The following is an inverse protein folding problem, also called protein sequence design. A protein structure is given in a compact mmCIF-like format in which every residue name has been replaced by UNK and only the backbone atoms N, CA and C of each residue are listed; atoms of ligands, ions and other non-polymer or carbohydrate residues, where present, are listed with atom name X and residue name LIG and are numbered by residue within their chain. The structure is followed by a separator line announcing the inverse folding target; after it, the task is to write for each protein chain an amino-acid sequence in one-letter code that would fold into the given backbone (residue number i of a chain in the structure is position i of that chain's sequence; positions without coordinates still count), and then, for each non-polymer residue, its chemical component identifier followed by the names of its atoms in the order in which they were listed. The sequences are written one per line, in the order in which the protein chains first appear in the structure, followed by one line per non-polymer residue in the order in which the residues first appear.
data_IF_741769979430
#
_entry.id   IF_741769979430
#
_cell.length_a   1.000
_cell.length_b   1.000
_cell.length_c   1.000
_cell.angle_alpha   90.00
_cell.angle_beta   90.00
_cell.angle_gamma   90.00
#
_symmetry.space_group_name_H-M   'P 1'
#
loop_
_entity.id
_entity.type
_entity.pdbx_description
1 polymer ?
#
# COMPACT_ATOMS: atom_id res chain seq x y z
N UNK A 1 -31.04 -59.94 15.03
CA UNK A 1 -31.85 -58.63 15.86
C UNK A 1 -30.49 -58.56 16.89
N UNK A 2 -29.57 -57.42 17.05
CA UNK A 2 -29.67 -55.74 16.36
C UNK A 2 -28.00 -55.64 16.10
N UNK A 3 -27.54 -54.92 14.98
CA UNK A 3 -27.26 -53.68 14.61
C UNK A 3 -26.61 -53.45 15.76
N UNK A 4 -24.80 -53.24 15.46
CA UNK A 4 -24.21 -51.68 14.56
C UNK A 4 -23.84 -50.86 15.69
N UNK A 5 -22.96 -50.53 15.47
CA UNK A 5 -22.05 -49.44 16.34
C UNK A 5 -21.77 -48.09 15.23
N UNK A 6 -22.45 -47.35 15.41
CA UNK A 6 -22.92 -45.90 15.20
C UNK A 6 -21.43 -44.81 15.03
N UNK A 7 -20.78 -45.27 13.90
CA UNK A 7 -19.32 -44.37 14.36
C UNK A 7 -20.00 -42.94 13.37
N UNK A 8 -20.67 -42.10 14.21
CA UNK A 8 -21.32 -40.88 13.16
C UNK A 8 -20.28 -40.01 13.21
N UNK A 9 -19.21 -40.37 11.79
CA UNK A 9 -18.32 -39.22 11.93
C UNK A 9 -18.82 -38.06 11.57
N UNK A 10 -18.29 -37.29 12.50
CA UNK A 10 -18.47 -35.45 12.69
C UNK A 10 -17.73 -35.17 11.11
N UNK A 11 -18.51 -34.76 10.44
CA UNK A 11 -18.97 -33.68 9.32
C UNK A 11 -18.58 -32.12 10.10
N UNK A 12 -17.39 -32.34 10.33
CA UNK A 12 -17.00 -31.07 10.26
C UNK A 12 -16.96 -30.40 8.99
N UNK A 13 -17.48 -29.46 8.38
CA UNK A 13 -17.45 -28.58 7.50
C UNK A 13 -15.95 -28.41 7.15
N UNK A 14 -15.13 -28.86 6.30
CA UNK A 14 -14.45 -28.01 5.67
C UNK A 14 -14.71 -26.95 4.84
N UNK A 15 -15.05 -25.64 5.60
CA UNK A 15 -14.77 -24.52 4.80
C UNK A 15 -13.48 -24.25 3.99
N UNK A 16 -13.63 -24.02 2.87
CA UNK A 16 -13.08 -24.13 1.49
C UNK A 16 -11.78 -22.62 2.43
N UNK A 17 -10.65 -23.09 2.34
CA UNK A 17 -9.77 -22.28 2.65
C UNK A 17 -9.54 -21.00 1.78
N UNK A 18 -9.14 -19.74 2.18
CA UNK A 18 -9.16 -18.89 1.39
C UNK A 18 -7.77 -18.70 0.85
N UNK A 19 -7.65 -18.25 0.01
CA UNK A 19 -6.42 -18.10 -0.39
C UNK A 19 -5.11 -17.73 0.11
N UNK A 20 -3.63 -18.21 0.47
CA UNK A 20 -2.67 -18.26 0.55
C UNK A 20 -2.23 -16.73 0.99
N UNK A 21 -2.17 -15.92 1.61
CA UNK A 21 -2.15 -14.15 1.72
C UNK A 21 -3.30 -13.46 1.44
N UNK A 22 -3.99 -13.91 0.89
CA UNK A 22 -5.76 -13.23 0.57
C UNK A 22 -5.76 -12.19 1.99
N UNK A 23 -5.94 -12.80 3.43
CA UNK A 23 -6.22 -12.59 4.02
C UNK A 23 -5.33 -13.00 5.93
N UNK A 24 -5.94 -12.31 6.31
CA UNK A 24 -4.72 -12.56 7.62
C UNK A 24 -4.41 -14.07 8.18
N UNK A 25 -3.49 -14.59 8.55
CA UNK A 25 -2.86 -16.10 9.12
C UNK A 25 -4.32 -16.15 9.67
N UNK A 26 -5.17 -17.44 9.80
CA UNK A 26 -5.73 -18.35 10.33
C UNK A 26 -7.62 -17.92 10.04
N UNK A 27 -7.57 -16.73 9.14
CA UNK A 27 -9.37 -16.09 8.92
C UNK A 27 -9.57 -16.95 8.43
N UNK A 28 -10.97 -17.42 8.56
CA UNK A 28 -12.09 -18.30 8.01
C UNK A 28 -12.31 -18.18 6.68
N UNK A 29 -12.71 -19.06 5.77
CA UNK A 29 -13.25 -19.24 4.97
C UNK A 29 -14.05 -18.25 3.93
N UNK A 30 -15.31 -18.17 5.01
CA UNK A 30 -16.35 -17.48 4.98
C UNK A 30 -16.26 -16.14 5.35
N UNK A 31 -15.01 -15.47 5.63
CA UNK A 31 -14.39 -14.11 5.86
C UNK A 31 -15.30 -13.10 5.60
N UNK A 32 -15.92 -13.17 4.20
CA UNK A 32 -16.44 -11.88 3.58
C UNK A 32 -17.91 -12.02 3.82
N UNK A 33 -18.52 -13.06 4.32
CA UNK A 33 -19.47 -13.15 4.44
C UNK A 33 -20.03 -12.84 5.51
N UNK A 34 -19.28 -13.44 6.67
CA UNK A 34 -19.08 -12.86 8.02
C UNK A 34 -18.64 -11.48 8.34
N UNK A 35 -18.10 -10.79 7.46
CA UNK A 35 -17.89 -9.35 7.02
C UNK A 35 -18.56 -8.35 6.63
N UNK A 36 -20.20 -9.43 6.13
CA UNK A 36 -21.10 -8.66 5.77
C UNK A 36 -20.92 -7.80 4.28
N UNK A 37 -19.89 -8.07 3.59
CA UNK A 37 -19.68 -7.99 2.52
C UNK A 37 -20.72 -8.31 1.31
N UNK A 38 -20.87 -9.43 1.51
CA UNK A 38 -21.86 -9.43 0.43
C UNK A 38 -23.64 -9.20 0.92
N UNK A 39 -23.58 -8.98 1.87
CA UNK A 39 -25.58 -8.88 2.53
C UNK A 39 -25.46 -7.04 2.97
N UNK A 40 -24.01 -6.54 2.96
CA UNK A 40 -24.41 -4.97 3.50
C UNK A 40 -23.83 -4.15 2.63
N UNK A 41 -24.92 -3.13 1.54
CA UNK A 41 -24.29 -2.20 -0.08
C UNK A 41 -23.45 -1.35 0.90
N UNK A 42 -23.03 -0.90 1.96
CA UNK A 42 -22.19 -0.53 2.35
C UNK A 42 -21.61 -0.55 3.87
N UNK A 43 -20.97 -2.02 4.06
CA UNK A 43 -20.39 -2.50 4.66
C UNK A 43 -18.63 -2.43 4.34
N UNK A 44 -17.53 -2.21 5.39
CA UNK A 44 -16.17 -2.01 5.16
C UNK A 44 -15.33 -3.46 5.47
N UNK A 45 -15.60 -4.53 4.89
CA UNK A 45 -15.09 -5.96 5.49
C UNK A 45 -13.57 -5.48 5.67
N UNK A 46 -12.72 -6.40 6.26
CA UNK A 46 -11.25 -6.15 6.69
C UNK A 46 -10.63 -7.69 6.49
N UNK A 47 -9.54 -7.62 5.90
CA UNK A 47 -8.44 -8.62 5.49
C UNK A 47 -7.58 -8.98 6.70
N UNK A 48 -7.41 -7.38 7.70
CA UNK A 48 -6.35 -7.76 8.31
C UNK A 48 -6.83 -8.27 9.84
N UNK A 49 -5.67 -8.61 10.50
CA UNK A 49 -6.20 -9.61 11.49
C UNK A 49 -7.16 -8.54 12.88
N UNK A 50 -8.61 -8.85 13.31
CA UNK A 50 -9.25 -8.14 14.11
C UNK A 50 -8.94 -7.93 15.24
N UNK A 51 -7.59 -9.15 16.01
CA UNK A 51 -7.45 -9.17 17.03
C UNK A 51 -5.91 -7.51 17.23
N UNK A 52 -5.70 -7.50 16.26
CA UNK A 52 -5.21 -6.38 16.22
C UNK A 52 -4.99 -5.31 16.28
N UNK A 53 -6.19 -4.82 15.70
CA UNK A 53 -7.15 -3.66 15.19
C UNK A 53 -7.33 -2.62 16.31
N UNK A 54 -7.08 -1.45 16.29
CA UNK A 54 -7.00 -0.64 17.63
C UNK A 54 -8.46 1.00 17.61
N UNK A 55 -8.30 1.02 15.95
CA UNK A 55 -9.18 2.01 15.45
C UNK A 55 -9.43 2.06 13.69
N UNK A 56 -10.50 2.20 13.83
CA UNK A 56 -11.26 2.41 12.30
C UNK A 56 -12.26 1.26 11.82
N UNK A 57 -11.76 0.91 10.80
CA UNK A 57 -12.96 -0.15 9.98
C UNK A 57 -13.89 0.48 9.75
N UNK A 58 -13.89 2.14 9.16
CA UNK A 58 -14.95 2.89 9.21
C UNK A 58 -14.78 3.71 8.11
N UNK A 59 -15.39 4.98 7.22
CA UNK A 59 -15.23 6.32 7.25
C UNK A 59 -15.23 7.26 8.27
N UNK A 60 -13.78 7.75 8.02
CA UNK A 60 -13.32 9.04 8.66
C UNK A 60 -13.75 10.13 7.53
N UNK A 61 -14.49 11.03 8.25
CA UNK A 61 -14.85 12.05 7.59
C UNK A 61 -13.52 13.26 7.17
N UNK A 62 -12.87 13.36 6.26
CA UNK A 62 -11.53 14.28 5.96
C UNK A 62 -12.27 16.02 5.65
N UNK A 63 -11.99 16.75 6.32
CA UNK A 63 -12.73 18.31 6.16
C UNK A 63 -11.63 18.76 5.04
N UNK A 64 -12.12 19.60 4.05
CA UNK A 64 -11.76 20.27 3.02
C UNK A 64 -10.29 21.37 3.35
N UNK A 65 -9.06 21.00 3.35
CA UNK A 65 -8.33 22.36 3.63
C UNK A 65 -9.12 23.49 3.12
N UNK A 66 -8.86 24.15 3.63
CA UNK A 66 -9.42 25.97 3.99
C UNK A 66 -8.25 26.58 3.78
N UNK A 67 -7.06 26.25 3.85
CA UNK A 67 -5.67 26.96 3.91
C UNK A 67 -5.73 27.70 2.23
N UNK A 68 -6.05 26.66 1.49
CA UNK A 68 -5.83 27.38 -0.30
C UNK A 68 -7.12 28.40 -0.55
N UNK A 69 -6.32 28.72 -1.56
CA UNK A 69 -7.16 29.42 -2.62
C UNK A 69 -8.38 28.35 -3.74
N UNK A 70 -8.43 27.11 -3.76
CA UNK A 70 -8.49 26.17 -4.86
C UNK A 70 -9.39 25.62 -4.58
N UNK A 71 -10.57 25.34 -5.17
CA UNK A 71 -12.16 24.61 -5.25
C UNK A 71 -12.32 24.17 -3.38
N UNK A 72 -13.71 24.68 -3.21
CA UNK A 72 -14.50 24.37 -2.10
C UNK A 72 -14.68 22.90 -2.12
N UNK A 73 -13.70 22.11 -2.12
CA UNK A 73 -14.14 20.68 -2.03
C UNK A 73 -15.18 20.32 -0.85
N UNK A 74 -15.90 19.58 -0.92
CA UNK A 74 -16.55 18.70 0.30
C UNK A 74 -15.89 18.09 1.00
N UNK A 75 -16.30 17.16 2.12
CA UNK A 75 -16.38 16.60 3.52
C UNK A 75 -16.64 15.42 2.41
N UNK A 76 -15.74 14.27 2.36
CA UNK A 76 -15.71 13.00 1.99
C UNK A 76 -14.88 12.06 3.03
N UNK A 77 -15.66 10.76 3.10
CA UNK A 77 -15.32 9.34 3.80
C UNK A 77 -14.26 8.69 3.15
N UNK A 78 -12.61 8.76 3.88
CA UNK A 78 -12.17 7.53 3.87
C UNK A 78 -12.00 6.93 5.17
N UNK A 79 -11.98 5.11 4.36
CA UNK A 79 -11.62 4.31 4.98
C UNK A 79 -10.37 3.75 5.42
N UNK A 80 -10.25 4.01 6.91
CA UNK A 80 -9.07 3.48 7.27
C UNK A 80 -8.94 2.16 8.53
N UNK A 81 -7.78 1.79 8.95
CA UNK A 81 -7.67 0.77 9.91
C UNK A 81 -6.41 1.20 10.52
N UNK A 82 -6.34 1.04 11.95
CA UNK A 82 -5.14 1.11 12.37
C UNK A 82 -4.95 0.09 13.58
N UNK A 83 -3.34 -0.86 13.47
CA UNK A 83 -3.24 -1.78 14.10
C UNK A 83 -2.29 -1.94 14.95
N UNK A 84 -2.01 -2.50 16.58
CA UNK A 84 -1.19 -2.39 17.32
C UNK A 84 -1.40 -1.14 18.14
N UNK A 85 -0.70 -1.00 19.01
CA UNK A 85 -0.30 0.10 20.30
C UNK A 85 0.56 0.59 20.95
N UNK A 86 1.34 0.06 19.91
CA UNK A 86 3.08 0.88 20.38
C UNK A 86 3.10 2.10 20.07
N UNK A 87 4.00 2.95 20.93
CA UNK A 87 4.59 4.46 20.29
C UNK A 87 5.06 4.59 18.63
N UNK A 88 5.75 3.81 18.20
CA UNK A 88 5.96 4.48 17.22
C UNK A 88 4.87 3.97 16.25
N UNK A 89 4.77 5.18 15.14
CA UNK A 89 3.21 5.32 14.38
C UNK A 89 3.85 4.97 12.84
N UNK A 90 3.39 4.02 12.36
CA UNK A 90 3.70 3.84 10.29
C UNK A 90 2.62 3.86 10.07
N UNK A 91 2.54 5.18 8.83
CA UNK A 91 1.57 5.21 7.70
C UNK A 91 1.98 4.14 6.83
N UNK A 92 1.06 3.52 6.08
CA UNK A 92 1.44 2.85 4.87
C UNK A 92 0.75 3.19 3.62
N UNK A 93 1.43 3.83 2.72
CA UNK A 93 0.80 4.50 1.20
C UNK A 93 0.59 4.17 0.42
N UNK A 94 -0.85 3.40 -0.40
CA UNK A 94 -0.75 2.40 -1.32
C UNK A 94 -0.85 2.91 -2.96
N UNK A 95 -0.62 2.56 -3.86
CA UNK A 95 -0.42 2.85 -5.18
C UNK A 95 -1.70 3.29 -5.68
N UNK A 96 -1.95 3.64 -6.57
CA UNK A 96 -2.67 3.79 -7.89
C UNK A 96 -3.46 2.48 -8.04
N UNK A 97 -5.19 2.45 -8.12
CA UNK A 97 -5.88 2.00 -7.68
C UNK A 97 -5.46 0.60 -7.64
N UNK A 98 -4.97 0.23 -6.13
CA UNK A 98 -5.32 -0.63 -5.37
C UNK A 98 -5.49 -0.52 -3.78
N UNK A 99 -6.16 -1.30 -3.12
CA UNK A 99 -6.67 -1.15 -1.51
C UNK A 99 -5.35 -1.57 -0.70
N UNK A 100 -5.65 -0.83 0.28
CA UNK A 100 -4.58 -1.12 1.31
C UNK A 100 -4.11 -2.11 1.57
N UNK A 101 -4.97 -3.45 1.25
CA UNK A 101 -5.09 -4.75 1.82
C UNK A 101 -3.35 -5.32 1.09
N UNK A 102 -3.32 -4.46 0.50
CA UNK A 102 -1.91 -4.88 -0.43
C UNK A 102 -0.89 -4.84 0.96
N UNK A 103 -1.02 -4.07 2.03
CA UNK A 103 0.15 -3.94 3.28
C UNK A 103 0.03 -5.17 3.62
N UNK A 104 -0.92 -5.81 2.98
CA UNK A 104 -1.28 -6.97 4.57
C UNK A 104 -0.13 -8.11 5.16
N UNK A 105 0.79 -8.16 4.29
CA UNK A 105 1.88 -8.89 4.86
C UNK A 105 2.79 -7.82 6.16
N UNK A 106 3.19 -6.81 5.84
CA UNK A 106 3.67 -5.72 6.66
C UNK A 106 2.80 -5.36 7.92
N UNK A 107 1.54 -5.26 7.62
CA UNK A 107 0.66 -5.07 9.04
C UNK A 107 0.60 -6.31 9.80
N UNK A 108 0.78 -7.51 9.39
CA UNK A 108 1.23 -8.96 9.97
C UNK A 108 2.66 -9.33 10.53
N UNK A 109 3.48 -8.63 9.84
CA UNK A 109 4.76 -8.60 10.65
C UNK A 109 4.28 -7.02 11.95
N UNK A 110 4.62 -6.10 11.41
CA UNK A 110 4.41 -5.13 12.33
C UNK A 110 3.50 -4.96 13.66
N UNK A 111 2.12 -5.62 13.48
CA UNK A 111 1.40 -5.63 14.48
C UNK A 111 1.40 -7.17 14.70
N UNK A 112 2.18 -7.89 14.90
CA UNK A 112 2.20 -9.53 15.37
C UNK A 112 2.25 -9.28 16.78
N UNK A 113 1.51 -9.98 17.56
CA UNK A 113 1.79 -10.54 18.90
C UNK A 113 2.64 -10.96 19.11
N UNK A 114 3.02 -12.04 18.52
CA UNK A 114 4.02 -13.32 18.73
C UNK A 114 5.21 -13.53 18.76
N UNK A 115 6.15 -11.89 18.18
CA UNK A 115 6.98 -10.83 18.23
C UNK A 115 7.40 -10.05 19.21
N UNK A 116 5.90 -9.39 19.55
CA UNK A 116 6.04 -8.26 20.55
C UNK A 116 5.67 -6.91 20.00
N UNK A 117 5.66 -6.80 18.51
CA UNK A 117 5.16 -5.94 17.48
C UNK A 117 4.20 -5.21 17.71
N UNK A 118 3.01 -5.51 18.55
CA UNK A 118 1.79 -5.22 18.45
C UNK A 118 1.90 -3.95 19.87
N UNK A 119 3.15 -4.45 20.61
CA UNK A 119 3.36 -2.86 21.66
C UNK A 119 4.27 -2.19 20.79
N UNK A 120 5.24 -2.72 20.41
CA UNK A 120 6.29 -1.69 19.56
C UNK A 120 5.70 -0.81 18.88
N UNK A 121 4.83 -0.93 17.79
CA UNK A 121 4.09 -0.13 16.73
C UNK A 121 2.98 -0.15 16.49
N UNK A 122 2.05 0.95 16.04
CA UNK A 122 0.99 0.91 15.77
C UNK A 122 0.75 1.50 14.20
N UNK A 123 0.23 0.44 13.46
CA UNK A 123 0.45 0.99 11.66
C UNK A 123 -1.35 1.31 11.12
N UNK A 124 -1.00 2.26 10.77
CA UNK A 124 -2.32 2.75 10.14
C UNK A 124 -2.16 2.17 8.43
N UNK A 125 -3.15 1.99 7.78
CA UNK A 125 -3.26 1.45 6.58
C UNK A 125 -5.10 2.30 6.53
N UNK A 126 -5.17 2.48 5.04
CA UNK A 126 -6.04 3.07 4.41
C UNK A 126 -6.39 3.17 3.01
N UNK A 127 -7.51 3.33 2.61
CA UNK A 127 -7.99 2.95 0.73
C UNK A 127 -8.03 4.64 0.74
N UNK A 128 -6.90 4.75 -1.02
CA UNK A 128 -6.79 6.22 -0.90
C UNK A 128 -8.16 7.33 -1.53
N UNK A 129 -8.24 8.22 -1.34
CA UNK A 129 -10.07 8.58 -2.14
C UNK A 129 -9.57 8.12 -3.58
N UNK A 130 -10.92 8.07 -3.66
CA UNK A 130 -11.22 7.36 -5.79
C UNK A 130 -11.36 5.77 -5.42
N UNK A 131 -10.75 5.14 -4.23
CA UNK A 131 -10.58 3.80 -4.67
C UNK A 131 -11.19 3.33 -3.00
N UNK A 132 -11.56 1.76 -3.37
CA UNK A 132 -11.73 0.54 -2.24
C UNK A 132 -12.71 1.06 -1.78
N UNK A 133 -12.92 0.77 -0.12
CA UNK A 133 -13.96 1.11 0.57
C UNK A 133 -14.21 3.35 0.81
N UNK A 134 -13.18 3.49 0.18
CA UNK A 134 -13.08 5.08 0.63
C UNK A 134 -14.28 6.04 -0.71
N UNK A 135 -14.58 7.08 -0.26
CA UNK A 135 -15.23 7.77 -1.48
C UNK A 135 -14.44 8.43 -2.41
N UNK A 136 -15.44 8.73 -3.36
CA UNK A 136 -15.26 9.10 -4.92
C UNK A 136 -15.16 10.64 -5.12
N UNK A 137 -14.62 11.74 -4.23
CA UNK A 137 -15.10 13.21 -4.14
C UNK A 137 -15.13 13.93 -6.16
N UNK A 138 -15.60 14.83 -6.31
CA UNK A 138 -15.50 14.92 -7.08
C UNK A 138 -14.15 15.81 -7.53
N UNK A 139 -14.29 15.96 -9.14
CA UNK A 139 -13.12 16.85 -9.67
C UNK A 139 -11.70 16.09 -9.81
N UNK A 140 -10.39 16.95 -9.75
CA UNK A 140 -8.97 16.59 -10.33
C UNK A 140 -8.55 16.23 -9.09
N UNK A 141 -8.00 15.10 -8.86
CA UNK A 141 -6.85 14.98 -7.69
C UNK A 141 -5.64 15.55 -7.47
N UNK A 142 -4.67 16.00 -7.21
CA UNK A 142 -3.09 16.38 -7.07
C UNK A 142 -2.89 15.33 -5.63
N UNK A 143 -1.86 14.82 -5.77
CA UNK A 143 -0.97 13.90 -4.92
C UNK A 143 -0.95 14.47 -3.50
N UNK A 144 -1.27 15.93 -3.99
CA UNK A 144 -0.77 16.92 -2.43
C UNK A 144 -1.92 17.15 -1.93
N UNK A 145 -3.27 16.87 -2.21
CA UNK A 145 -4.19 16.94 -1.83
C UNK A 145 -4.61 15.42 -1.05
N UNK A 146 -4.26 14.40 -1.88
CA UNK A 146 -3.89 12.66 -0.85
C UNK A 146 -2.61 12.96 0.19
N UNK A 147 -1.56 13.82 0.79
CA UNK A 147 -1.05 13.81 1.09
C UNK A 147 -2.28 15.11 2.70
N UNK A 148 -2.85 15.84 2.39
CA UNK A 148 -4.18 16.52 3.18
C UNK A 148 -4.92 15.52 3.83
N UNK A 149 -5.52 14.88 2.78
CA UNK A 149 -6.04 13.48 3.18
C UNK A 149 -5.86 12.97 4.83
N UNK A 150 -4.14 12.04 4.81
CA UNK A 150 -3.16 11.72 5.35
C UNK A 150 -3.53 12.30 6.76
N UNK A 151 -2.85 13.49 6.68
CA UNK A 151 -2.89 14.70 7.59
C UNK A 151 -3.96 15.00 8.57
N UNK A 152 -5.19 14.76 7.99
CA UNK A 152 -6.39 14.74 8.60
C UNK A 152 -6.69 13.85 9.51
N UNK A 153 -6.66 12.63 8.73
CA UNK A 153 -6.86 11.21 9.54
C UNK A 153 -5.58 11.33 10.99
N UNK A 154 -4.21 11.73 10.80
CA UNK A 154 -3.22 12.00 11.74
C UNK A 154 -3.50 12.68 12.63
N UNK A 155 -4.16 13.68 12.58
CA UNK A 155 -4.82 14.98 13.63
C UNK A 155 -5.73 14.24 14.22
N UNK A 156 -6.68 13.39 13.67
CA UNK A 156 -7.78 12.55 14.64
C UNK A 156 -7.12 11.64 15.32
N UNK A 157 -6.28 10.90 15.04
CA UNK A 157 -5.35 10.29 15.47
C UNK A 157 -4.76 10.53 16.94
N UNK A 158 -4.42 11.95 16.69
CA UNK A 158 -3.64 12.39 17.74
C UNK A 158 -2.19 11.99 17.39
N UNK A 159 -1.65 11.89 16.11
CA UNK A 159 -0.18 11.63 15.89
C UNK A 159 0.36 12.42 15.55
N UNK A 160 -0.20 13.72 15.37
CA UNK A 160 0.68 14.92 14.96
C UNK A 160 0.98 15.81 16.14
N UNK A 161 1.35 15.41 17.66
CA UNK A 161 1.61 15.53 18.73
C UNK A 161 2.46 16.01 19.08
N UNK A 162 3.46 14.73 18.47
CA UNK A 162 5.24 14.94 18.44
C UNK A 162 6.24 14.42 17.01
N UNK A 163 6.38 15.56 17.13
CA UNK A 163 7.69 15.43 16.06
C UNK A 163 8.46 14.40 15.94
N UNK A 164 8.96 13.98 14.90
CA UNK A 164 9.26 12.77 14.50
C UNK A 164 8.39 11.62 14.90
N UNK A 165 7.92 11.23 15.44
CA UNK A 165 7.06 9.87 15.56
C UNK A 165 6.30 9.26 15.11
N UNK A 166 6.12 10.15 13.96
CA UNK A 166 5.80 8.86 12.71
C UNK A 166 6.73 8.78 11.21
N UNK A 167 6.10 7.70 10.96
CA UNK A 167 7.16 7.21 9.98
C UNK A 167 6.55 6.61 8.11
N UNK A 168 6.59 7.24 7.74
CA UNK A 168 5.84 6.87 6.67
C UNK A 168 6.68 5.85 5.76
N UNK A 169 5.64 4.58 4.63
CA UNK A 169 6.11 4.14 3.71
C UNK A 169 4.99 4.18 2.92
N UNK A 170 5.75 4.44 1.51
CA UNK A 170 5.12 4.69 0.62
C UNK A 170 5.19 4.03 -0.60
N UNK A 171 4.64 3.33 -1.57
CA UNK A 171 4.85 2.47 -3.19
C UNK A 171 4.15 2.93 -3.93
N UNK A 172 5.23 3.30 -5.32
CA UNK A 172 4.43 4.09 -6.01
C UNK A 172 3.65 5.28 -5.92
N UNK A 173 2.38 5.17 -6.29
CA UNK A 173 1.71 6.70 -5.89
C UNK A 173 1.78 6.87 -4.34
N UNK A 174 1.60 5.79 -3.53
CA UNK A 174 2.14 6.20 -1.97
C UNK A 174 3.29 6.77 -2.11
N UNK A 175 4.42 6.75 -2.54
CA UNK A 175 5.50 7.26 -2.50
C UNK A 175 5.66 8.40 -3.07
N UNK A 176 4.85 8.95 -3.82
CA UNK A 176 4.53 10.13 -4.32
C UNK A 176 3.87 10.94 -3.46
N UNK A 177 3.14 10.43 -2.39
CA UNK A 177 2.41 11.25 -1.28
C UNK A 177 3.43 11.56 -0.70
N UNK A 178 4.11 10.60 -0.42
CA UNK A 178 5.20 10.69 1.21
C UNK A 178 5.91 11.67 0.82
N UNK A 179 6.18 12.01 -0.34
CA UNK A 179 7.21 13.22 -0.80
C UNK A 179 6.14 14.30 -0.90
N UNK A 180 5.39 14.48 -1.09
CA UNK A 180 4.24 15.90 -0.83
C UNK A 180 4.23 15.61 0.63
N UNK A 181 3.89 14.50 1.92
CA UNK A 181 4.16 14.84 2.90
C UNK A 181 5.26 15.50 3.34
N UNK A 182 6.31 15.18 2.70
CA UNK A 182 7.41 15.52 3.49
C UNK A 182 7.91 16.81 2.96
N UNK A 183 7.05 17.92 1.67
CA UNK A 183 7.24 19.21 1.83
C UNK A 183 6.33 19.91 2.86
N UNK A 184 5.39 19.24 2.93
CA UNK A 184 4.12 19.76 4.10
C UNK A 184 4.20 19.78 5.40
N UNK A 185 4.89 19.10 6.07
CA UNK A 185 5.15 18.94 7.16
C UNK A 185 6.14 17.63 7.64
N UNK A 186 7.43 18.24 7.27
CA UNK A 186 8.61 17.48 7.54
C UNK A 186 8.97 17.23 8.91
N UNK A 187 8.89 18.36 9.96
CA UNK A 187 8.88 18.07 11.56
C UNK A 187 8.38 16.99 11.92
N UNK A 188 6.97 16.40 11.39
CA UNK A 188 6.26 14.94 12.08
C UNK A 188 7.04 14.33 11.49
N UNK A 189 7.73 13.64 10.88
CA UNK A 189 8.23 12.72 10.06
C UNK A 189 9.48 12.20 10.59
N UNK A 190 9.57 11.15 11.56
CA UNK A 190 10.63 10.69 11.65
C UNK A 190 12.04 9.56 10.55
N UNK A 191 10.88 9.14 9.83
CA UNK A 191 11.55 8.30 8.56
C UNK A 191 10.74 8.51 7.15
N UNK A 192 10.94 8.23 6.06
CA UNK A 192 10.63 7.83 5.00
C UNK A 192 11.15 6.66 4.07
N UNK A 193 10.38 5.25 3.59
CA UNK A 193 10.79 4.87 2.94
C UNK A 193 9.99 4.48 1.74
N UNK A 194 10.98 5.13 0.63
CA UNK A 194 10.39 5.48 -0.90
C UNK A 194 10.03 3.94 -1.92
N UNK A 195 9.34 3.27 -2.12
CA UNK A 195 9.14 2.09 -2.89
C UNK A 195 8.92 2.29 -4.14
N UNK A 196 9.28 1.40 -4.94
CA UNK A 196 9.33 1.80 -6.63
C UNK A 196 8.72 2.98 -6.93
N UNK A 197 9.18 4.52 -6.98
CA UNK A 197 8.56 5.46 -7.05
C UNK A 197 9.23 6.31 -7.57
N UNK A 198 8.52 7.99 -7.75
CA UNK A 198 9.12 8.89 -8.83
C UNK A 198 8.87 9.80 -8.47
N UNK A 199 10.18 11.08 -8.40
CA UNK A 199 9.42 12.88 -8.25
C UNK A 199 8.61 13.31 -9.11
N UNK A 200 7.59 12.37 -10.18
CA UNK A 200 7.27 13.03 -11.09
C UNK A 200 7.46 13.88 -12.65
N UNK A 201 7.07 14.57 -13.01
CA UNK A 201 7.46 15.35 -14.42
C UNK A 201 8.59 15.69 -13.84
N UNK A 202 9.87 15.28 -15.25
CA UNK A 202 11.05 16.12 -15.13
C UNK A 202 10.93 17.54 -15.53
N UNK A 203 10.41 17.83 -16.45
CA UNK A 203 10.59 19.01 -17.14
C UNK A 203 12.22 19.59 -16.98
N UNK A 204 13.12 18.84 -17.96
CA UNK A 204 14.32 19.49 -17.49
C UNK A 204 15.44 18.85 -16.80
N UNK A 205 14.68 18.22 -15.38
CA UNK A 205 15.45 18.31 -14.09
C UNK A 205 15.63 15.90 -14.73
N UNK A 206 15.26 15.78 -15.59
CA UNK A 206 15.13 14.19 -15.82
C UNK A 206 15.45 13.93 -17.13
N UNK A 207 16.37 12.69 -17.68
CA UNK A 207 16.68 12.28 -18.83
C UNK A 207 14.73 12.18 -19.03
N UNK A 208 14.18 12.22 -20.27
CA UNK A 208 12.88 11.79 -20.89
C UNK A 208 12.68 10.53 -20.96
N UNK A 209 13.76 9.77 -21.04
CA UNK A 209 13.08 8.05 -20.85
C UNK A 209 12.92 7.38 -19.42
N UNK A 210 13.63 8.43 -18.56
CA UNK A 210 13.38 7.79 -16.82
C UNK A 210 11.91 8.83 -16.65
N UNK A 211 11.64 9.83 -17.01
CA UNK A 211 10.24 10.33 -16.37
C UNK A 211 9.10 9.57 -17.46
N UNK A 212 9.07 8.50 -17.81
CA UNK A 212 8.57 8.25 -18.85
C UNK A 212 7.85 6.67 -18.12
N UNK A 213 6.75 6.35 -18.46
CA UNK A 213 6.89 4.28 -17.58
C UNK A 213 7.17 4.12 -19.04
N UNK A 214 7.96 2.87 -18.56
CA UNK A 214 8.64 1.59 -19.73
C UNK A 214 7.42 1.38 -20.36
N UNK A 215 7.63 1.33 -21.61
CA UNK A 215 6.42 0.81 -23.01
C UNK A 215 5.78 0.15 -22.68
N UNK A 216 6.22 -1.26 -22.19
CA UNK A 216 5.51 -2.48 -21.58
C UNK A 216 4.50 -2.10 -20.38
N UNK A 217 4.68 -1.08 -19.63
CA UNK A 217 3.97 -0.93 -18.66
C UNK A 217 2.46 -0.21 -19.05
N UNK A 218 3.08 0.96 -19.93
CA UNK A 218 2.05 1.70 -20.87
C UNK A 218 1.40 0.89 -21.50
N UNK A 219 1.29 -0.33 -22.23
CA UNK A 219 0.12 -0.76 -22.90
C UNK A 219 -0.26 -2.27 -21.86
N UNK A 220 0.30 -2.60 -20.67
CA UNK A 220 -0.77 -2.92 -19.86
C UNK A 220 -1.44 -1.80 -18.83
N UNK A 221 -1.00 -0.79 -18.30
CA UNK A 221 -1.50 0.09 -17.78
C UNK A 221 -2.94 0.72 -18.51
N UNK A 222 -2.50 0.42 -19.58
CA UNK A 222 -4.09 0.77 -20.49
C UNK A 222 -4.64 -0.71 -20.52
N UNK A 223 -4.52 -1.18 -20.77
CA UNK A 223 -5.31 -3.03 -20.45
C UNK A 223 -6.01 -3.08 -18.98
N UNK A 224 -5.37 -3.00 -18.20
CA UNK A 224 -5.78 -2.66 -16.67
C UNK A 224 -7.00 -1.44 -16.52
N UNK A 225 -7.02 -0.74 -17.01
CA UNK A 225 -7.36 0.84 -16.93
C UNK A 225 -8.96 0.19 -17.35
N UNK A 226 -8.56 -0.21 -18.96
CA UNK A 226 -9.81 -0.75 -20.18
C UNK A 226 -11.01 -2.00 -19.06
N UNK A 227 -10.01 -3.02 -18.46
CA UNK A 227 -10.58 -3.98 -18.11
C UNK A 227 -11.51 -4.26 -16.87
N UNK A 228 -10.93 -3.03 -15.97
CA UNK A 228 -11.32 -2.58 -14.79
C UNK A 228 -12.28 -2.04 -14.85
N UNK A 229 -12.60 -0.82 -15.75
CA UNK A 229 -13.12 0.32 -16.16
C UNK A 229 -14.12 0.13 -16.96
N UNK A 230 -14.19 -0.80 -18.14
CA UNK A 230 -15.10 -1.34 -18.76
C UNK A 230 -15.49 -3.06 -18.53
N UNK A 231 -14.55 -3.76 -17.91
CA UNK A 231 -14.93 -5.13 -17.84
C UNK A 231 -14.69 -5.93 -19.34
N UNK A 232 -14.05 -5.15 -20.16
CA UNK A 232 -14.14 -5.82 -21.32
C UNK A 232 -12.50 -7.07 -21.38
N UNK A 233 -13.06 -8.27 -21.74
CA UNK A 233 -11.87 -9.24 -21.58
C UNK A 233 -11.91 -10.91 -21.02
N UNK A 234 -11.50 -11.53 -20.90
CA UNK A 234 -11.11 -12.49 -20.19
C UNK A 234 -10.34 -12.23 -18.85
N UNK A 235 -10.95 -13.01 -18.01
CA UNK A 235 -10.87 -12.54 -16.28
C UNK A 235 -9.23 -13.18 -15.77
N UNK A 236 -9.23 -14.56 -16.90
CA UNK A 236 -7.94 -14.81 -16.68
C UNK A 236 -6.36 -14.27 -17.59
N UNK A 237 -6.96 -14.12 -19.00
CA UNK A 237 -5.48 -13.16 -19.26
C UNK A 237 -5.31 -11.83 -18.47
N UNK A 238 -6.54 -11.32 -18.14
CA UNK A 238 -5.97 -9.95 -17.10
C UNK A 238 -5.38 -10.11 -15.55
N UNK A 239 -5.72 -11.34 -15.01
CA UNK A 239 -5.22 -11.40 -13.90
C UNK A 239 -3.44 -11.30 -14.53
N UNK A 240 -3.74 -12.51 -15.28
CA UNK A 240 -2.32 -12.80 -15.97
C UNK A 240 -1.43 -11.26 -16.24
N UNK A 241 -1.62 -10.42 -16.71
CA UNK A 241 -1.34 -9.50 -17.77
C UNK A 241 -0.32 -8.60 -16.54
N UNK A 242 -1.50 -8.56 -15.07
CA UNK A 242 -1.23 -8.12 -13.85
C UNK A 242 -0.05 -8.33 -13.19
N UNK A 243 -0.10 -9.41 -13.18
CA UNK A 243 1.16 -10.52 -12.55
C UNK A 243 2.44 -11.03 -12.97
N UNK A 244 2.69 -10.59 -14.63
CA UNK A 244 3.82 -10.32 -15.05
C UNK A 244 4.24 -8.57 -15.48
N UNK A 245 3.23 -7.93 -14.76
CA UNK A 245 3.92 -6.32 -14.79
C UNK A 245 3.91 -6.39 -13.39
N UNK A 246 3.99 -6.50 -12.25
CA UNK A 246 3.93 -6.42 -11.13
C UNK A 246 5.21 -7.11 -10.61
N UNK A 247 5.23 -8.89 -11.54
CA UNK A 247 6.35 -9.48 -10.34
C UNK A 247 7.02 -10.18 -11.58
N UNK A 248 8.74 -10.28 -11.67
CA UNK A 248 9.57 -10.51 -12.73
C UNK A 248 9.12 -12.13 -12.96
N UNK A 249 9.23 -13.00 -14.15
CA UNK A 249 9.35 -14.72 -14.63
C UNK A 249 9.56 -14.89 -13.56
N UNK A 250 10.83 -15.01 -13.84
CA UNK A 250 11.42 -15.97 -12.34
C UNK A 250 11.09 -16.00 -11.25
N UNK A 251 10.72 -14.90 -10.90
CA UNK A 251 10.30 -15.32 -8.97
C UNK A 251 8.92 -15.65 -9.77
N UNK A 252 7.65 -15.38 -10.29
CA UNK A 252 6.62 -16.26 -11.12
C UNK A 252 6.42 -17.50 -10.66
N UNK A 253 7.77 -18.06 -11.67
CA UNK A 253 7.59 -19.54 -12.01
C UNK A 253 8.28 -20.56 -10.98
N UNK A 254 9.30 -19.55 -9.95
CA UNK A 254 9.63 -20.72 -8.70
C UNK A 254 8.31 -21.05 -8.09
N UNK A 255 8.41 -22.29 -6.81
CA UNK A 255 7.23 -22.58 -6.33
C UNK A 255 7.31 -21.97 -5.07
N UNK A 256 5.77 -21.48 -4.50
CA UNK A 256 5.81 -20.85 -3.82
C UNK A 256 6.15 -21.58 -2.06
N UNK A 257 6.84 -21.00 -1.53
CA UNK A 257 7.32 -21.85 -0.40
C UNK A 257 6.45 -22.26 0.90
N UNK A 258 5.54 -21.91 1.16
CA UNK A 258 4.01 -22.50 2.12
C UNK A 258 3.13 -22.78 1.30
N UNK A 259 3.16 -23.12 0.10
CA UNK A 259 1.95 -23.28 -0.89
C UNK A 259 1.97 -25.02 -0.39
N UNK A 260 1.53 -25.81 0.30
CA UNK A 260 1.17 -27.14 0.51
C UNK A 260 0.72 -28.21 -0.97
N UNK A 261 0.56 -27.37 -1.57
CA UNK A 261 0.35 -27.97 -2.80
C UNK A 261 1.48 -27.84 -3.64
N UNK A 262 2.62 -27.51 -3.44
CA UNK A 262 3.53 -27.44 -4.18
C UNK A 262 3.16 -26.39 -5.56
N UNK A 263 2.41 -25.37 -5.98
CA UNK A 263 2.32 -24.68 -6.88
C UNK A 263 3.40 -23.80 -6.97
N UNK A 264 3.01 -22.77 -8.19
CA UNK A 264 4.23 -21.85 -8.50
C UNK A 264 3.84 -20.67 -7.90
N UNK A 265 4.18 -19.70 -7.64
CA UNK A 265 3.86 -18.33 -7.18
C UNK A 265 3.26 -17.64 -8.25
N UNK A 266 2.99 -18.14 -9.25
CA UNK A 266 1.99 -17.56 -10.66
C UNK A 266 0.37 -17.99 -9.89
N UNK A 267 0.56 -19.43 -9.86
CA UNK A 267 -0.61 -20.03 -9.46
C UNK A 267 -1.18 -19.66 -8.11
N UNK A 268 -0.16 -19.25 -7.15
CA UNK A 268 -1.12 -18.74 -6.09
C UNK A 268 -1.56 -17.37 -6.04
N UNK A 269 -0.34 -16.57 -6.72
CA UNK A 269 -1.04 -15.11 -6.73
C UNK A 269 -2.15 -14.65 -7.84
N UNK A 270 -2.25 -15.71 -8.88
CA UNK A 270 -3.48 -15.62 -9.56
C UNK A 270 -4.62 -15.82 -8.64
N UNK A 271 -4.83 -16.82 -7.41
CA UNK A 271 -5.51 -16.71 -6.68
C UNK A 271 -6.04 -15.37 -5.85
N UNK A 272 -4.77 -14.97 -5.44
CA UNK A 272 -5.06 -14.09 -4.83
C UNK A 272 -5.92 -12.52 -5.28
N UNK A 273 -5.30 -12.42 -6.36
CA UNK A 273 -5.35 -11.34 -7.03
C UNK A 273 -6.79 -11.31 -7.56
N UNK A 274 -7.10 -12.14 -8.35
CA UNK A 274 -9.13 -12.90 -8.38
C UNK A 274 -10.04 -13.07 -7.27
N UNK A 275 -9.32 -13.44 -6.01
CA UNK A 275 -9.84 -13.12 -4.98
C UNK A 275 -10.55 -11.36 -4.64
N UNK A 276 -8.43 -10.68 -4.44
CA UNK A 276 -8.81 -9.36 -3.97
C UNK A 276 -9.54 -8.57 -5.26
N UNK A 277 -9.61 -8.77 -6.36
CA UNK A 277 -10.51 -8.33 -6.99
C UNK A 277 -12.25 -8.23 -7.19
N UNK A 278 -12.35 -9.83 -6.53
CA UNK A 278 -13.46 -9.94 -5.88
C UNK A 278 -14.29 -9.00 -4.73
N UNK A 279 -12.90 -8.98 -3.93
CA UNK A 279 -13.10 -8.04 -2.46
C UNK A 279 -13.30 -6.88 -2.52
N UNK A 280 -12.23 -6.10 -3.81
CA UNK A 280 -12.17 -4.56 -3.70
C UNK A 280 -13.14 -3.94 -4.10
N UNK A 281 -14.02 -3.00 -3.18
CA UNK A 281 -14.88 -2.55 -3.97
C UNK A 281 -14.69 -1.57 -5.25
N UNK A 282 -15.48 -2.17 -6.28
CA UNK A 282 -15.06 -1.20 -7.57
C UNK A 282 -15.70 0.21 -7.49
N UNK A 283 -14.89 1.01 -7.17
CA UNK A 283 -14.99 2.63 -7.03
C UNK A 283 -15.46 2.96 -8.70
N UNK A 284 -16.43 4.01 -8.90
CA UNK A 284 -16.31 4.47 -10.25
C UNK A 284 -15.51 4.93 -10.93
N UNK A 285 -15.37 4.55 -11.90
CA UNK A 285 -13.67 5.56 -13.29
C UNK A 285 -13.62 5.94 -13.30
N UNK A 286 -14.40 7.16 -12.22
CA UNK A 286 -14.25 8.65 -12.67
C UNK A 286 -12.69 8.67 -11.41
N UNK A 287 -12.82 7.79 -9.87
CA UNK A 287 -11.99 7.78 -9.10
C UNK A 287 -10.28 7.17 -9.85
N UNK A 288 -10.55 6.48 -10.20
CA UNK A 288 -9.31 6.01 -11.08
C UNK A 288 -9.02 7.29 -11.97
N UNK A 289 -9.47 7.73 -12.64
CA UNK A 289 -9.08 8.48 -13.35
C UNK A 289 -8.69 10.01 -12.96
N UNK A 290 -9.43 10.32 -11.89
CA UNK A 290 -8.40 11.18 -11.07
C UNK A 290 -7.42 10.68 -10.58
N UNK A 291 -6.97 9.78 -9.93
CA UNK A 291 -6.24 9.05 -10.01
C UNK A 291 -5.37 9.03 -10.45
N UNK A 292 -5.38 8.55 -11.99
CA UNK A 292 -4.12 9.16 -12.77
C UNK A 292 -4.13 10.32 -13.03
N UNK A 293 -4.83 11.16 -13.21
CA UNK A 293 -4.38 12.83 -13.20
C UNK A 293 -3.20 13.19 -12.14
N UNK A 294 -3.63 12.65 -11.44
CA UNK A 294 -2.84 12.86 -10.12
C UNK A 294 -1.50 12.51 -10.20
N UNK A 295 -1.41 11.05 -10.84
CA UNK A 295 -0.42 10.58 -10.98
C UNK A 295 0.64 11.26 -12.13
N UNK A 296 -0.07 11.44 -13.05
CA UNK A 296 0.81 11.84 -14.11
C UNK A 296 0.90 13.79 -13.89
N UNK A 297 0.30 14.12 -13.34
CA UNK A 297 0.51 15.82 -12.94
C UNK A 297 1.99 15.79 -11.64
N UNK A 298 1.54 14.82 -11.07
CA UNK A 298 2.77 15.15 -9.73
C UNK A 298 3.74 15.85 -10.27
N UNK A 299 4.89 16.42 -9.03
CA UNK A 299 6.50 16.91 -9.61
C UNK A 299 6.70 17.22 -8.28
N UNK A 300 7.76 16.88 -7.82
CA UNK A 300 8.25 17.47 -7.07
C UNK A 300 10.49 17.62 -7.54
N UNK A 301 10.84 18.91 -7.87
CA UNK A 301 11.58 19.59 -8.14
C UNK A 301 12.97 19.07 -7.34
N UNK A 302 14.07 19.00 -8.03
CA UNK A 302 15.08 18.74 -7.58
C UNK A 302 15.61 19.68 -6.23
N UNK A 303 15.30 20.82 -6.48
CA UNK A 303 15.37 21.67 -4.88
C UNK A 303 14.11 21.41 -3.73
N UNK A 304 13.36 20.71 -4.35
CA UNK A 304 12.58 20.46 -3.10
C UNK A 304 12.91 18.60 -2.64
N UNK A 305 13.35 18.20 -3.40
CA UNK A 305 14.40 16.63 -3.23
C UNK A 305 15.46 16.96 -2.32
N UNK A 306 15.85 17.88 -2.57
CA UNK A 306 17.61 18.46 -1.86
C UNK A 306 16.83 18.83 -0.56
N UNK A 307 15.55 19.69 -0.23
CA UNK A 307 15.50 20.23 0.86
C UNK A 307 14.72 19.12 1.80
N UNK A 308 13.84 18.19 1.09
CA UNK A 308 13.42 16.52 2.12
C UNK A 308 14.45 16.10 2.42
N UNK A 309 15.83 15.85 1.97
CA UNK A 309 16.84 15.47 2.30
C UNK A 309 17.65 15.77 3.65
N UNK A 310 17.71 17.49 3.16
CA UNK A 310 18.01 18.02 4.18
C UNK A 310 17.10 17.77 6.11
N UNK A 311 15.32 18.14 5.50
CA UNK A 311 14.79 18.09 6.83
C UNK A 311 14.33 16.71 7.15
N UNK A 312 14.51 15.47 6.54
CA UNK A 312 14.14 13.98 6.83
C UNK A 312 14.85 13.56 7.66
N UNK A 313 15.20 12.72 9.08
CA UNK A 313 16.42 12.28 9.09
C UNK A 313 16.60 11.20 8.84
N UNK A 314 15.98 10.02 8.74
CA UNK A 314 16.17 8.76 7.78
C UNK A 314 15.36 8.69 6.48
N UNK A 315 15.80 8.30 5.04
CA UNK A 315 15.50 8.33 4.11
C UNK A 315 16.03 7.14 3.66
N UNK A 316 14.98 6.01 3.03
CA UNK A 316 15.31 4.75 2.10
C UNK A 316 14.95 5.01 0.87
N UNK A 317 15.16 4.92 0.09
CA UNK A 317 14.82 4.43 -1.62
C UNK A 317 14.53 2.98 -1.90
N UNK A 318 13.52 2.51 -2.14
CA UNK A 318 13.98 0.90 -2.83
C UNK A 318 13.34 0.67 -3.59
N UNK A 319 13.92 0.20 -4.89
CA UNK A 319 13.27 -0.36 -6.07
C UNK A 319 13.74 -1.89 -6.23
N UNK A 320 12.68 -2.74 -7.24
CA UNK A 320 13.55 -3.39 -8.33
C UNK A 320 14.20 -3.49 -9.44
N UNK A 321 15.00 -4.18 -9.92
CA UNK A 321 15.52 -3.70 -10.76
C UNK A 321 15.06 -4.23 -12.40
N UNK A 322 13.43 -5.14 -12.17
CA UNK A 322 12.88 -5.69 -13.31
C UNK A 322 11.28 -5.00 -12.91
N UNK A 323 11.03 -3.63 -12.49
CA UNK A 323 10.17 -2.73 -12.28
C UNK A 323 9.60 -2.28 -13.75
N UNK A 324 8.36 -2.69 -14.15
CA UNK A 324 8.43 -2.65 -15.59
C UNK A 324 6.79 -1.65 -15.56
N UNK A 325 6.60 -0.77 -14.39
CA UNK A 325 5.52 -0.16 -13.99
C UNK A 325 6.53 1.37 -13.94
N UNK A 326 7.53 1.39 -13.28
CA UNK A 326 8.32 2.42 -12.53
C UNK A 326 9.30 2.09 -13.06
N UNK A 327 9.93 2.82 -14.18
CA UNK A 327 11.77 2.61 -14.30
C UNK A 327 12.32 2.96 -13.26
N UNK A 328 13.11 2.38 -12.58
CA UNK A 328 14.16 2.05 -11.92
C UNK A 328 14.67 3.20 -12.09
N UNK A 329 15.36 3.68 -12.83
CA UNK A 329 15.93 5.18 -13.23
C UNK A 329 15.38 6.48 -12.14
N UNK A 330 14.44 5.99 -12.26
CA UNK A 330 13.81 7.08 -11.08
C UNK A 330 14.50 7.28 -9.75
N UNK A 331 14.59 6.00 -8.99
CA UNK A 331 15.07 5.58 -7.99
C UNK A 331 16.80 6.56 -7.62
N UNK A 332 17.04 6.09 -8.86
CA UNK A 332 18.46 6.07 -9.25
C UNK A 332 18.82 7.96 -8.92
N UNK A 333 17.24 8.42 -9.96
CA UNK A 333 17.75 10.07 -9.45
C UNK A 333 17.16 10.43 -8.45
N UNK A 334 16.08 9.99 -7.66
CA UNK A 334 15.74 10.19 -6.03
C UNK A 334 17.01 10.26 -5.52
N UNK A 335 17.70 9.25 -5.48
CA UNK A 335 18.82 8.84 -4.99
C UNK A 335 20.15 10.22 -4.90
N UNK A 336 20.36 10.59 -6.38
CA UNK A 336 21.27 11.96 -6.57
C UNK A 336 20.77 13.04 -6.31
N UNK A 337 19.52 13.35 -5.97
CA UNK A 337 19.51 14.75 -5.42
C UNK A 337 19.02 14.62 -4.06
N UNK A 338 18.86 12.92 -3.30
CA UNK A 338 18.83 12.86 -2.06
C UNK A 338 20.24 11.85 -1.19
N UNK A 339 21.12 12.42 -1.29
CA UNK A 339 22.65 11.79 -1.25
C UNK A 339 22.28 10.87 0.53
N UNK A 340 21.32 11.72 1.22
CA UNK A 340 21.75 10.82 2.79
C UNK A 340 20.58 9.67 2.50
N UNK A 341 19.83 9.34 1.66
CA UNK A 341 19.39 8.33 1.50
C UNK A 341 20.32 7.03 1.13
N UNK A 342 19.50 6.04 1.78
CA UNK A 342 20.04 4.81 1.50
C UNK A 342 19.31 4.27 0.16
N UNK A 343 20.12 3.90 -0.97
CA UNK A 343 19.66 3.39 -1.90
C UNK A 343 19.55 1.48 -2.40
N UNK A 344 18.43 1.20 -2.18
CA UNK A 344 18.39 -0.57 -1.88
C UNK A 344 17.35 -0.94 -3.28
N UNK A 345 18.39 -1.07 -4.20
CA UNK A 345 18.02 -1.79 -5.47
C UNK A 345 17.84 -3.56 -5.12
N UNK A 346 16.78 -4.19 -5.44
CA UNK A 346 16.51 -5.78 -5.27
C UNK A 346 16.84 -6.71 -6.25
N UNK A 347 17.55 -7.50 -6.80
CA UNK A 347 17.71 -8.13 -7.78
C UNK A 347 16.17 -9.10 -7.92
N UNK A 348 16.24 -9.10 -9.36
CA UNK A 348 15.40 -9.89 -9.72
C UNK A 348 14.07 -9.90 -9.34
N UNK A 349 13.43 -8.48 -9.15
CA UNK A 349 12.40 -7.96 -8.08
C UNK A 349 11.65 -6.67 -9.39
N UNK A 350 10.69 -6.65 -8.94
CA UNK A 350 9.55 -6.08 -9.84
C UNK A 350 8.91 -4.72 -9.17
N UNK A 351 7.85 -4.50 -9.50
CA UNK A 351 7.02 -3.14 -8.67
C UNK A 351 6.43 -3.58 -7.68
N UNK A 352 5.87 -4.69 -6.97
CA UNK A 352 5.15 -5.12 -5.98
C UNK A 352 6.23 -5.59 -5.09
N UNK A 353 7.27 -5.14 -4.29
CA UNK A 353 8.13 -5.33 -3.73
C UNK A 353 7.45 -5.41 -1.95
N UNK A 354 6.68 -4.73 -1.34
CA UNK A 354 6.03 -5.92 -0.43
C UNK A 354 5.47 -6.92 -0.46
N UNK A 355 4.98 -7.54 -1.34
CA UNK A 355 4.29 -9.10 -2.13
C UNK A 355 5.32 -9.62 -2.15
N UNK A 356 6.43 -9.52 -2.50
CA UNK A 356 7.65 -9.82 -3.38
C UNK A 356 8.29 -10.48 -2.74
N UNK A 357 9.06 -9.31 -1.80
CA UNK A 357 9.99 -9.35 -0.74
C UNK A 357 10.03 -9.11 0.72
N UNK A 358 8.64 -9.78 0.83
CA UNK A 358 8.26 -9.35 2.26
C UNK A 358 9.59 -9.01 3.36
N UNK A 359 10.03 -9.74 3.77
CA UNK A 359 11.13 -10.16 5.46
C UNK A 359 12.14 -9.11 4.46
N UNK A 360 12.77 -8.68 3.58
CA UNK A 360 13.73 -8.13 3.11
C UNK A 360 13.12 -6.28 3.33
N UNK A 361 12.03 -6.03 2.91
CA UNK A 361 10.91 -5.01 2.76
C UNK A 361 10.81 -4.77 3.92
N UNK A 362 10.28 -5.79 4.96
CA UNK A 362 10.50 -5.27 6.55
C UNK A 362 11.29 -5.05 7.60
N UNK A 363 12.58 -5.48 7.26
CA UNK A 363 13.63 -4.94 7.52
C UNK A 363 14.27 -4.17 7.01
N UNK A 364 13.89 -3.21 6.36
CA UNK A 364 14.44 -1.83 5.36
C UNK A 364 13.94 -1.21 6.38
N UNK A 365 12.51 -1.06 6.20
CA UNK A 365 11.30 -0.27 7.32
C UNK A 365 11.19 -0.37 8.69
N UNK A 366 11.89 -1.36 9.07
CA UNK A 366 12.14 -1.43 10.41
C UNK A 366 13.61 -0.32 10.81
N UNK A 367 14.79 -0.67 9.93
CA UNK A 367 16.16 -0.41 10.00
C UNK A 367 16.06 1.22 9.78
N UNK A 368 14.97 1.70 8.87
CA UNK A 368 14.93 3.03 8.57
C UNK A 368 13.94 3.96 9.76
N UNK A 369 13.27 3.49 10.12
CA UNK A 369 12.21 4.06 11.50
C UNK A 369 13.56 3.63 12.47
N UNK A 370 14.03 2.68 12.70
CA UNK A 370 15.11 2.83 13.97
C UNK A 370 16.14 4.21 13.62
N UNK A 371 16.80 4.15 12.44
CA UNK A 371 17.47 5.41 12.15
C UNK A 371 17.17 6.69 12.18
N UNK A 372 15.80 6.59 12.15
CA UNK A 372 14.86 8.44 12.14
C UNK A 372 14.84 8.19 14.08
N UNK A 373 14.77 7.36 14.46
CA UNK A 373 14.41 7.73 15.78
C UNK A 373 16.04 8.14 16.38
N UNK A 374 16.86 7.16 16.04
CA UNK A 374 18.14 7.38 16.68
C UNK A 374 18.53 9.06 16.52
N UNK A 375 18.52 9.39 14.97
CA UNK A 375 18.90 10.66 14.51
C UNK A 375 17.75 11.89 14.91
N UNK A 376 16.94 11.60 15.17
CA UNK A 376 15.80 12.51 15.50
C UNK A 376 15.96 12.90 17.71
N UNK A 377 17.11 12.29 17.75
CA UNK A 377 17.34 11.85 19.53
C UNK A 377 16.28 11.96 20.05
N UNK A 378 15.35 11.14 19.75
CA UNK A 378 14.52 10.64 20.74
C UNK A 378 14.61 9.08 21.42
N UNK A 379 15.17 8.54 22.46
CA UNK A 379 15.13 7.57 23.36
C UNK A 379 13.17 7.34 23.13
N UNK A 380 12.93 5.85 22.82
CA UNK A 380 11.40 5.53 22.47
C UNK A 380 11.01 5.21 24.03
N UNK A 381 10.14 6.66 24.51
CA UNK A 381 9.87 5.85 26.08
C UNK A 381 8.86 4.36 26.11
N UNK A 382 10.12 3.24 25.86
CA UNK A 382 9.53 2.17 26.26
C UNK A 382 8.50 1.68 27.38
#
# INVERSE_FOLDING_TARGET
MSSSASVQKDAATTAALLPIGAAYVGAPGDLLENEGFTSKPNGFPSVFNPATRTAGGDLHTVQPDTSGKTLKKKPFGIYYEVHGKGPIKIVFLMGLANSCAGWLPQVEYFSNPKNGNTDKYSTLVYDQRGYGCSQVPSGRYRTSDMGHDVLSLLKELKWTEQPGQVHLVGVSMGGMITLELAKIAPELWGSITLISTTSGQGLGEKKLAVGLPPLRGVSVIAQVIGTTMFGIGDQKARVTNVLELLFPDVWLSEKHPEDPKGRTRREVMYDVFVWRFKYSRRAPPSGILSQIAAVTTHRVTNAQLAKINADISAISIVTGDEDHLVNPGNSIHLARNMPKARLVQMKQSGHALPLQRVDEVNAIVEETIQLGIERSGGQPKI
#
